data_IF_685128272199
#
_entry.id   IF_685128272199
#
_cell.length_a   1.000
_cell.length_b   1.000
_cell.length_c   1.000
_cell.angle_alpha   90.00
_cell.angle_beta   90.00
_cell.angle_gamma   90.00
#
_symmetry.space_group_name_H-M   'P 1'
#
loop_
_entity.id
_entity.type
_entity.pdbx_description
1 polymer ?
#
# COMPACT_ATOMS: atom_id res chain seq x y z
N UNK A 1 -22.91 3.57 -20.22
CA UNK A 1 -22.00 4.70 -20.62
C UNK A 1 -21.87 4.87 -22.02
N UNK A 2 -20.90 3.63 -22.88
CA UNK A 2 -20.46 3.65 -24.17
C UNK A 2 -21.76 4.13 -24.64
N UNK A 3 -22.82 3.45 -24.86
CA UNK A 3 -23.94 3.50 -25.47
C UNK A 3 -24.62 5.17 -25.48
N UNK A 4 -24.72 5.92 -23.81
CA UNK A 4 -24.56 7.27 -23.97
C UNK A 4 -23.63 8.44 -24.72
N UNK A 5 -22.81 8.06 -24.75
CA UNK A 5 -21.60 8.64 -25.81
C UNK A 5 -21.56 8.60 -27.03
N UNK A 6 -21.96 7.76 -27.66
CA UNK A 6 -22.70 7.13 -28.62
C UNK A 6 -24.12 7.80 -29.27
N UNK A 7 -25.14 8.61 -28.23
CA UNK A 7 -25.99 9.42 -28.55
C UNK A 7 -26.27 10.53 -28.70
N UNK A 8 -24.55 10.95 -28.24
CA UNK A 8 -24.22 12.55 -28.15
C UNK A 8 -25.11 13.37 -27.10
N UNK A 9 -24.92 12.31 -25.75
CA UNK A 9 -24.85 13.23 -24.44
C UNK A 9 -23.89 13.82 -24.69
N UNK A 10 -24.32 15.43 -23.83
CA UNK A 10 -22.76 16.25 -23.35
C UNK A 10 -22.61 15.16 -22.06
N UNK A 11 -21.32 15.08 -22.23
CA UNK A 11 -20.43 14.68 -20.93
C UNK A 11 -20.03 15.37 -19.91
N UNK A 12 -20.28 16.81 -19.98
CA UNK A 12 -19.98 17.78 -19.06
C UNK A 12 -20.11 17.60 -17.35
N UNK A 13 -21.49 16.73 -17.97
CA UNK A 13 -22.40 16.33 -16.62
C UNK A 13 -22.01 14.93 -15.88
N UNK A 14 -21.74 14.32 -14.90
CA UNK A 14 -21.64 12.82 -14.49
C UNK A 14 -22.65 12.40 -14.97
N UNK A 15 -21.63 11.20 -16.00
CA UNK A 15 -22.28 10.10 -16.74
C UNK A 15 -23.05 9.29 -15.80
N UNK A 16 -22.25 8.78 -14.77
CA UNK A 16 -22.95 7.95 -13.99
C UNK A 16 -24.62 8.09 -13.14
N UNK A 17 -24.37 9.34 -13.35
CA UNK A 17 -25.76 10.10 -12.77
C UNK A 17 -27.03 10.48 -13.86
N UNK A 18 -26.65 10.84 -14.98
CA UNK A 18 -27.30 10.74 -16.23
C UNK A 18 -27.81 9.10 -16.47
N UNK A 19 -27.06 7.97 -16.03
CA UNK A 19 -27.51 6.59 -16.53
C UNK A 19 -29.29 6.49 -15.83
N UNK A 20 -29.24 7.11 -14.69
CA UNK A 20 -30.52 6.66 -13.52
C UNK A 20 -31.42 7.57 -14.18
N UNK A 21 -33.03 6.79 -14.00
CA UNK A 21 -34.29 7.37 -14.60
C UNK A 21 -34.24 8.45 -13.02
N UNK A 22 -34.89 9.40 -13.22
CA UNK A 22 -35.00 10.46 -12.45
C UNK A 22 -35.56 10.63 -10.91
N UNK A 23 -36.52 9.35 -10.91
CA UNK A 23 -37.01 8.65 -9.81
C UNK A 23 -35.98 8.12 -8.70
N UNK A 24 -34.94 7.32 -9.29
CA UNK A 24 -33.67 6.47 -8.39
C UNK A 24 -32.56 7.43 -8.25
N UNK A 25 -32.41 8.78 -9.08
CA UNK A 25 -30.94 9.61 -8.50
C UNK A 25 -31.21 10.11 -7.18
N UNK A 26 -31.71 10.16 -6.32
CA UNK A 26 -31.90 10.25 -5.07
C UNK A 26 -30.86 9.25 -4.05
N UNK A 27 -31.83 7.82 -4.33
CA UNK A 27 -31.45 6.39 -3.96
C UNK A 27 -29.78 6.32 -4.29
N UNK A 28 -29.43 6.25 -5.71
CA UNK A 28 -28.32 6.16 -6.05
C UNK A 28 -27.42 7.18 -5.42
N UNK A 29 -27.58 8.52 -5.33
CA UNK A 29 -26.63 9.54 -4.91
C UNK A 29 -25.85 9.00 -3.46
N UNK A 30 -27.35 8.80 -2.18
CA UNK A 30 -27.57 7.89 -0.94
C UNK A 30 -26.42 6.66 -1.25
N UNK A 31 -26.85 5.83 -1.68
CA UNK A 31 -25.62 4.22 -2.10
C UNK A 31 -24.64 4.36 -2.23
N UNK A 32 -24.15 5.64 -3.18
CA UNK A 32 -22.51 6.06 -3.90
C UNK A 32 -22.00 6.40 -2.62
N UNK A 33 -22.41 7.49 -1.76
CA UNK A 33 -21.74 8.63 -0.63
C UNK A 33 -21.74 7.34 0.10
N UNK A 34 -22.31 6.08 -0.19
CA UNK A 34 -22.38 5.08 1.26
C UNK A 34 -21.09 4.22 1.29
N UNK A 35 -21.13 3.78 0.01
CA UNK A 35 -20.19 2.69 -0.89
C UNK A 35 -18.67 3.72 -0.94
N UNK A 36 -18.70 5.10 -1.18
CA UNK A 36 -17.27 5.84 -0.98
C UNK A 36 -16.77 5.69 0.72
N UNK A 37 -17.86 5.67 1.69
CA UNK A 37 -17.45 5.52 3.21
C UNK A 37 -16.77 4.50 2.85
N UNK A 38 -16.91 3.30 2.58
CA UNK A 38 -16.59 1.72 2.68
C UNK A 38 -15.40 1.62 1.85
N UNK A 39 -15.50 2.45 0.94
CA UNK A 39 -14.34 2.00 0.32
C UNK A 39 -12.80 2.65 0.49
N UNK A 40 -13.11 3.99 1.50
CA UNK A 40 -12.14 4.89 2.05
C UNK A 40 -12.32 4.12 3.53
N UNK A 41 -12.98 3.65 4.38
CA UNK A 41 -12.78 2.70 5.41
C UNK A 41 -11.45 1.55 4.64
N UNK A 42 -12.13 0.85 3.88
CA UNK A 42 -11.22 -0.19 3.83
C UNK A 42 -9.78 0.24 3.46
N UNK A 43 -9.43 0.89 2.57
CA UNK A 43 -8.19 1.27 2.11
C UNK A 43 -7.18 1.98 3.17
N UNK A 44 -7.77 2.65 4.28
CA UNK A 44 -7.11 3.19 5.81
C UNK A 44 -6.81 1.59 6.46
N UNK A 45 -7.13 1.21 7.00
CA UNK A 45 -7.48 -0.34 7.42
C UNK A 45 -6.35 -1.18 6.54
N UNK A 46 -6.23 -1.11 5.21
CA UNK A 46 -5.29 -1.73 4.52
C UNK A 46 -3.98 -1.46 4.62
N UNK A 47 -3.95 0.50 4.46
CA UNK A 47 -2.62 0.83 5.17
C UNK A 47 -2.10 0.62 6.28
N UNK A 48 -2.89 0.80 7.45
CA UNK A 48 -2.35 -0.14 8.92
C UNK A 48 -1.85 -1.18 8.93
N UNK A 49 -2.75 -2.47 7.69
CA UNK A 49 -2.31 -3.43 8.19
C UNK A 49 -0.87 -4.33 6.97
N UNK A 50 -0.70 -3.10 6.06
CA UNK A 50 0.62 -2.74 5.73
C UNK A 50 1.59 -2.42 6.13
N UNK A 51 1.28 -1.20 7.10
CA UNK A 51 2.26 -0.49 7.61
C UNK A 51 2.61 -1.42 8.75
N UNK A 52 2.07 -2.56 9.78
CA UNK A 52 2.58 -3.42 10.63
C UNK A 52 3.26 -4.43 9.66
N UNK A 53 2.88 -4.84 8.32
CA UNK A 53 3.80 -5.76 8.11
C UNK A 53 5.08 -5.12 7.58
N UNK A 54 5.33 -4.12 7.27
CA UNK A 54 6.86 -3.32 6.72
C UNK A 54 7.61 -3.09 8.24
N UNK A 55 6.29 -3.04 9.36
CA UNK A 55 7.78 -2.56 10.58
C UNK A 55 7.90 -4.32 11.15
N UNK A 56 7.32 -5.36 10.62
CA UNK A 56 7.95 -6.79 11.08
C UNK A 56 8.63 -6.63 10.26
N UNK A 57 9.01 -6.66 9.23
CA UNK A 57 9.68 -7.03 8.17
C UNK A 57 11.02 -6.02 8.54
N UNK A 58 11.17 -4.56 9.09
CA UNK A 58 12.19 -3.84 9.66
C UNK A 58 12.37 -2.63 8.37
N UNK A 59 11.39 -2.83 7.72
CA UNK A 59 11.29 -1.38 6.73
C UNK A 59 11.30 -0.12 7.50
N UNK A 60 10.51 -0.13 8.39
CA UNK A 60 9.66 1.29 9.08
C UNK A 60 10.27 0.69 10.68
N UNK A 61 10.48 2.27 11.41
CA UNK A 61 10.13 2.45 12.77
C UNK A 61 9.43 1.79 13.66
N UNK A 62 9.26 0.83 14.59
CA UNK A 62 8.31 0.60 15.61
C UNK A 62 7.15 1.54 15.98
N UNK A 63 6.11 2.28 15.19
CA UNK A 63 4.97 3.01 15.68
C UNK A 63 4.04 2.52 16.65
N UNK A 64 3.41 3.07 17.37
CA UNK A 64 2.74 2.96 18.79
C UNK A 64 1.62 1.80 17.52
N UNK A 65 1.26 1.20 17.76
CA UNK A 65 0.14 -0.03 17.50
C UNK A 65 -0.95 -0.10 18.74
N UNK A 66 -2.35 0.69 17.99
CA UNK A 66 -3.45 0.30 19.12
C UNK A 66 -4.05 -0.93 18.74
N UNK A 67 -4.39 -1.67 19.59
CA UNK A 67 -5.39 -2.38 19.16
C UNK A 67 -6.83 -2.12 19.70
N UNK A 68 -7.24 -1.68 18.49
CA UNK A 68 -9.21 -1.77 18.59
C UNK A 68 -9.95 -2.40 19.23
N UNK A 69 -9.64 -3.86 19.53
CA UNK A 69 -10.04 -4.85 19.50
C UNK A 69 -8.85 -6.09 20.45
N UNK A 70 -9.55 -6.57 21.05
CA UNK A 70 -9.09 -7.61 22.22
C UNK A 70 -8.98 -8.84 21.37
N UNK A 71 -10.32 -9.26 20.71
CA UNK A 71 -10.76 -10.21 19.73
C UNK A 71 -10.37 -10.68 17.94
N UNK A 72 -10.23 -9.59 17.90
CA UNK A 72 -9.99 -9.19 16.20
C UNK A 72 -8.81 -9.37 15.70
N UNK A 73 -7.72 -10.25 14.96
CA UNK A 73 -6.87 -9.93 14.11
C UNK A 73 -7.08 -8.86 13.16
N UNK A 74 -6.89 -8.16 13.10
CA UNK A 74 -7.39 -6.90 12.17
C UNK A 74 -7.47 -5.86 12.37
N UNK A 75 -8.32 -5.07 13.29
CA UNK A 75 -8.51 -4.20 14.57
C UNK A 75 -7.43 -3.13 14.45
N UNK A 76 -6.61 -2.67 14.08
CA UNK A 76 -5.23 -2.10 14.09
C UNK A 76 -5.42 -0.65 13.83
N UNK A 77 -4.96 0.42 14.63
CA UNK A 77 -5.14 1.64 14.79
C UNK A 77 -3.44 2.28 14.78
N UNK A 78 -3.39 2.56 13.54
CA UNK A 78 -1.72 3.71 13.54
C UNK A 78 -1.84 4.64 13.78
N UNK A 79 -1.89 5.97 14.86
CA UNK A 79 -2.51 7.29 14.18
C UNK A 79 -1.53 7.82 13.68
N UNK A 80 -0.32 7.79 13.44
CA UNK A 80 0.69 8.18 12.78
C UNK A 80 0.17 8.33 11.92
N UNK A 81 0.31 6.94 10.64
CA UNK A 81 -0.41 6.62 9.95
C UNK A 81 -2.11 7.58 9.45
N UNK A 82 -2.74 7.62 10.09
CA UNK A 82 -4.04 8.02 10.21
C UNK A 82 -4.01 9.36 9.58
N UNK A 83 -3.25 10.13 10.19
CA UNK A 83 -2.87 11.56 10.33
C UNK A 83 -1.61 11.66 8.78
N UNK A 84 -1.01 11.25 8.97
CA UNK A 84 -0.44 10.88 7.15
C UNK A 84 -1.27 10.94 6.30
N UNK A 85 -1.71 9.66 6.11
CA UNK A 85 -2.93 9.67 5.05
C UNK A 85 -4.22 11.06 5.21
N UNK A 86 -4.53 11.45 6.07
CA UNK A 86 -5.26 13.24 6.29
C UNK A 86 -4.64 13.90 5.78
N UNK A 87 -3.42 14.06 5.70
CA UNK A 87 -2.62 15.47 5.27
C UNK A 87 -2.37 15.06 3.88
N UNK A 88 -2.02 13.64 3.47
CA UNK A 88 -1.77 13.69 1.94
C UNK A 88 -2.65 13.67 1.14
N UNK A 89 -4.09 13.07 1.39
CA UNK A 89 -5.75 13.33 1.25
C UNK A 89 -5.84 14.99 0.93
N UNK A 90 -5.66 15.54 1.95
CA UNK A 90 -5.69 17.36 1.72
C UNK A 90 -4.76 17.55 0.89
N UNK A 91 -3.76 17.79 0.95
CA UNK A 91 -3.06 18.03 0.22
C UNK A 91 -2.86 17.62 -0.90
N UNK A 92 -3.29 16.70 -1.80
CA UNK A 92 -3.84 16.22 -2.98
C UNK A 92 -5.07 16.79 -3.66
N UNK A 93 -6.29 16.97 -2.76
CA UNK A 93 -7.19 17.49 -3.30
C UNK A 93 -7.17 19.04 -3.23
N UNK A 94 -6.53 19.61 -2.69
CA UNK A 94 -6.08 20.94 -3.12
C UNK A 94 -5.17 21.00 -3.61
N UNK A 95 -4.12 20.41 -4.13
CA UNK A 95 -3.29 20.76 -4.99
C UNK A 95 -3.80 20.05 -6.40
N UNK A 96 -4.89 19.41 -7.00
CA UNK A 96 -5.26 19.26 -7.73
C UNK A 96 -6.30 20.07 -8.05
N UNK A 97 -6.94 20.51 -6.92
CA UNK A 97 -8.21 21.00 -7.77
C UNK A 97 -9.50 19.92 -8.58
N UNK A 98 -9.06 19.84 -8.97
CA UNK A 98 -9.78 18.65 -10.27
C UNK A 98 -10.12 17.48 -10.25
N UNK A 99 -11.38 16.39 -9.92
CA UNK A 99 -11.21 15.17 -10.06
C UNK A 99 -10.83 14.46 -11.35
N UNK A 100 -10.78 14.92 -12.86
CA UNK A 100 -9.98 14.00 -13.51
C UNK A 100 -8.79 14.30 -13.06
N UNK A 101 -7.62 14.91 -13.01
CA UNK A 101 -5.87 15.00 -12.74
C UNK A 101 -6.04 14.16 -11.47
N UNK A 102 -6.95 14.08 -10.50
CA UNK A 102 -6.81 12.88 -9.54
C UNK A 102 -7.15 12.01 -9.89
N UNK A 103 -7.98 11.20 -10.65
CA UNK A 103 -8.46 9.85 -11.30
C UNK A 103 -7.23 9.55 -12.19
N UNK A 104 -6.55 10.81 -13.46
CA UNK A 104 -5.69 9.89 -14.04
C UNK A 104 -4.30 9.71 -12.78
N UNK A 105 -4.20 10.39 -11.95
CA UNK A 105 -2.90 10.69 -11.41
C UNK A 105 -3.28 8.52 -10.34
N UNK A 106 -4.58 8.84 -9.82
CA UNK A 106 -4.37 7.21 -9.09
C UNK A 106 -4.57 6.11 -10.14
N UNK A 107 -5.11 6.64 -11.27
CA UNK A 107 -4.98 5.09 -12.62
C UNK A 107 -3.23 4.58 -12.74
N UNK A 108 -2.65 5.57 -13.03
CA UNK A 108 -1.27 5.18 -13.23
C UNK A 108 -0.53 4.94 -12.20
N UNK A 109 -0.96 5.19 -10.70
CA UNK A 109 -0.35 4.09 -9.55
C UNK A 109 -1.06 3.05 -9.83
N UNK A 110 -2.10 2.75 -9.75
CA UNK A 110 -2.96 1.43 -10.05
C UNK A 110 -2.62 0.51 -10.95
N UNK A 111 -2.58 0.96 -12.14
CA UNK A 111 -1.52 0.33 -13.25
C UNK A 111 -0.46 -0.16 -13.06
N UNK A 112 0.55 0.52 -12.73
CA UNK A 112 2.09 0.38 -12.25
C UNK A 112 1.71 -0.89 -11.13
N UNK A 113 0.88 -0.28 -10.62
CA UNK A 113 0.70 -1.79 -8.81
C UNK A 113 0.32 -3.27 -9.50
N UNK A 114 -0.21 -2.83 -10.50
CA UNK A 114 -1.49 -4.55 -10.99
C UNK A 114 0.29 -4.54 -12.21
N UNK A 115 0.90 -3.88 -13.01
CA UNK A 115 2.39 -4.57 -13.81
C UNK A 115 3.21 -5.19 -12.60
N UNK A 116 3.51 -4.83 -11.12
CA UNK A 116 4.04 -5.44 -10.41
C UNK A 116 3.88 -7.01 -9.60
N UNK A 117 1.97 -7.02 -9.90
CA UNK A 117 1.56 -8.02 -8.89
C UNK A 117 1.50 -8.95 -10.10
N UNK A 118 1.70 -8.87 -11.61
CA UNK A 118 1.46 -9.49 -12.87
C UNK A 118 3.00 -10.38 -12.58
N UNK A 119 4.10 -9.68 -12.50
CA UNK A 119 5.33 -10.07 -12.45
C UNK A 119 5.69 -11.09 -11.04
N UNK A 120 4.91 -10.53 -10.12
CA UNK A 120 4.86 -11.28 -8.66
C UNK A 120 3.86 -12.69 -8.53
N UNK A 121 2.76 -12.42 -9.44
CA UNK A 121 2.19 -13.69 -10.29
C UNK A 121 3.02 -15.06 -10.47
N UNK A 122 3.61 -14.43 -11.45
CA UNK A 122 4.74 -15.25 -12.23
C UNK A 122 5.78 -15.51 -11.18
N UNK A 123 6.15 -15.21 -10.59
CA UNK A 123 7.03 -15.87 -9.59
C UNK A 123 6.33 -16.24 -8.68
N UNK A 124 5.40 -16.72 -8.25
CA UNK A 124 4.55 -17.39 -7.42
C UNK A 124 3.80 -18.57 -8.01
N UNK A 125 3.38 -18.33 -9.20
CA UNK A 125 3.00 -19.49 -10.04
C UNK A 125 4.28 -20.63 -10.30
N UNK A 126 5.52 -19.73 -10.53
CA UNK A 126 6.24 -20.45 -10.78
C UNK A 126 7.34 -21.28 -9.71
N UNK A 127 7.21 -20.72 -8.60
CA UNK A 127 8.17 -20.48 -7.43
C UNK A 127 7.90 -21.23 -6.24
N UNK A 128 6.46 -20.76 -6.37
CA UNK A 128 5.74 -21.32 -4.94
C UNK A 128 4.64 -22.31 -5.07
N UNK A 129 4.01 -22.32 -6.61
CA UNK A 129 3.00 -23.63 -6.70
C UNK A 129 4.00 -24.21 -7.61
N UNK A 130 5.19 -24.05 -8.19
CA UNK A 130 5.91 -24.95 -8.97
C UNK A 130 5.53 -25.63 -10.11
N UNK A 131 4.80 -24.87 -10.93
CA UNK A 131 3.82 -25.16 -12.29
C UNK A 131 5.13 -24.47 -12.96
N UNK A 132 5.32 -25.42 -14.42
CA UNK A 132 5.96 -25.88 -15.35
C UNK A 132 6.07 -24.26 -15.84
N UNK A 133 7.45 -24.11 -15.95
CA UNK A 133 7.87 -22.29 -16.93
C UNK A 133 6.90 -21.60 -17.63
N UNK A 134 6.56 -22.65 -18.67
CA UNK A 134 5.56 -22.53 -19.87
C UNK A 134 4.36 -22.34 -19.07
N UNK A 135 3.46 -22.80 -18.84
CA UNK A 135 2.13 -22.65 -17.93
C UNK A 135 2.37 -21.18 -17.07
N UNK A 136 3.20 -21.13 -16.58
CA UNK A 136 3.19 -20.12 -15.70
C UNK A 136 3.40 -18.70 -16.48
N UNK A 137 4.09 -18.76 -18.15
CA UNK A 137 4.29 -18.14 -18.43
C UNK A 137 3.23 -17.24 -19.44
N UNK A 138 2.75 -18.45 -19.96
CA UNK A 138 0.92 -18.07 -20.41
C UNK A 138 -0.02 -17.36 -20.05
N UNK A 139 0.03 -17.65 -18.64
CA UNK A 139 -1.11 -17.33 -17.84
C UNK A 139 -0.45 -15.69 -16.97
N UNK A 140 0.69 -15.68 -16.78
CA UNK A 140 1.40 -14.33 -16.51
C UNK A 140 1.38 -13.31 -17.44
N UNK A 141 1.80 -14.00 -18.66
CA UNK A 141 1.86 -13.28 -20.43
C UNK A 141 0.33 -12.82 -20.60
N UNK A 142 -0.64 -13.23 -20.49
CA UNK A 142 -1.83 -12.93 -20.91
C UNK A 142 -2.13 -11.46 -19.71
N UNK A 143 -2.18 -11.74 -18.25
CA UNK A 143 -2.29 -10.95 -17.87
C UNK A 143 -1.10 -9.48 -17.93
N UNK A 144 -0.20 -9.63 -18.47
CA UNK A 144 0.76 -8.74 -18.43
C UNK A 144 0.57 -7.71 -19.96
N UNK A 145 -0.14 -8.88 -21.22
CA UNK A 145 -1.02 -7.81 -21.86
C UNK A 145 -1.45 -6.61 -21.51
N UNK A 146 -2.94 -7.65 -20.85
CA UNK A 146 -3.42 -6.53 -20.27
C UNK A 146 -2.94 -5.26 -19.45
N UNK A 147 -2.33 -5.63 -18.70
CA UNK A 147 -1.63 -4.57 -17.66
C UNK A 147 -0.76 -3.53 -18.02
N UNK A 148 -0.13 -4.31 -19.16
CA UNK A 148 0.81 -2.94 -20.24
C UNK A 148 0.34 -2.18 -20.67
N UNK A 149 -0.90 -2.78 -21.20
CA UNK A 149 -1.72 -1.99 -22.38
C UNK A 149 -2.60 -0.86 -21.57
N UNK A 150 -2.85 -1.32 -20.44
CA UNK A 150 -3.91 -0.03 -19.76
C UNK A 150 -2.40 0.88 -19.01
N UNK A 151 -1.33 0.38 -18.51
CA UNK A 151 -0.72 1.62 -17.76
C UNK A 151 -0.02 2.11 -18.95
N UNK A 152 0.06 1.61 -20.34
CA UNK A 152 0.92 2.42 -21.77
C UNK A 152 -0.71 3.55 -21.89
N UNK A 153 -1.50 3.19 -21.67
CA UNK A 153 -3.26 4.35 -21.69
C UNK A 153 -2.66 5.20 -20.78
N UNK A 154 -2.52 5.14 -19.41
CA UNK A 154 -2.71 6.26 -18.33
C UNK A 154 -1.03 6.40 -18.38
N UNK A 155 -0.08 6.26 -19.14
CA UNK A 155 1.14 6.81 -19.56
C UNK A 155 0.90 8.18 -19.93
N UNK A 156 0.37 7.96 -21.13
CA UNK A 156 -0.07 9.67 -22.02
C UNK A 156 -0.45 10.50 -21.23
N UNK A 157 -1.04 10.10 -19.87
CA UNK A 157 -1.76 11.11 -18.87
C UNK A 157 -0.26 11.81 -17.71
N UNK A 158 0.74 10.86 -18.08
CA UNK A 158 1.78 11.39 -16.76
C UNK A 158 2.01 12.89 -16.72
N UNK A 159 2.05 13.79 -17.49
CA UNK A 159 2.38 15.08 -17.67
C UNK A 159 1.37 15.89 -16.78
N UNK A 160 0.16 15.21 -17.54
CA UNK A 160 -1.35 16.09 -16.24
C UNK A 160 -1.11 15.57 -14.95
N UNK A 161 -0.30 15.33 -14.05
CA UNK A 161 -0.25 15.37 -13.10
C UNK A 161 0.28 13.91 -12.35
N UNK A 162 0.10 13.07 -13.43
CA UNK A 162 0.17 11.51 -13.00
C UNK A 162 1.48 11.33 -12.35
N UNK A 163 2.22 12.18 -12.75
CA UNK A 163 3.76 12.40 -11.94
C UNK A 163 3.96 12.13 -9.97
N UNK A 164 2.90 13.08 -9.91
CA UNK A 164 2.74 13.15 -7.93
C UNK A 164 2.65 11.81 -7.35
N UNK A 165 1.95 11.09 -7.71
CA UNK A 165 1.62 9.94 -7.09
C UNK A 165 3.18 8.86 -7.13
N UNK A 166 3.39 9.29 -8.14
CA UNK A 166 4.90 8.38 -8.15
C UNK A 166 5.99 9.45 -7.62
N UNK A 167 6.34 10.61 -7.24
CA UNK A 167 7.44 11.02 -6.80
C UNK A 167 6.73 10.80 -5.44
N UNK A 168 5.86 10.88 -5.00
CA UNK A 168 5.52 10.36 -3.77
C UNK A 168 5.98 9.27 -2.99
N UNK A 169 6.13 8.45 -3.92
CA UNK A 169 6.07 6.62 -3.64
C UNK A 169 7.37 6.42 -3.59
N UNK A 170 8.39 7.62 -4.59
CA UNK A 170 9.68 7.83 -4.61
C UNK A 170 10.16 8.06 -3.38
N UNK A 171 9.74 9.27 -2.52
CA UNK A 171 9.80 9.83 -1.11
C UNK A 171 9.21 8.86 -0.19
N UNK A 172 8.68 7.93 -0.17
CA UNK A 172 8.44 7.24 1.00
C UNK A 172 8.79 6.27 0.67
N UNK A 173 9.24 5.95 0.00
CA UNK A 173 10.08 4.30 -0.67
C UNK A 173 11.93 4.91 0.02
N UNK A 174 12.26 5.88 -0.32
CA UNK A 174 13.29 6.47 0.31
C UNK A 174 13.48 6.58 1.48
N UNK A 175 12.72 6.73 1.94
CA UNK A 175 12.62 7.02 3.58
C UNK A 175 12.98 5.58 4.65
N UNK A 176 11.68 4.81 3.75
CA UNK A 176 11.62 2.86 3.81
C UNK A 176 13.03 2.61 4.13
N UNK A 177 13.69 2.88 2.60
CA UNK A 177 14.93 2.43 2.20
C UNK A 177 16.29 2.62 3.33
N UNK A 178 16.74 4.29 3.54
CA UNK A 178 17.18 4.91 4.50
C UNK A 178 17.29 4.10 5.77
N UNK A 179 15.71 4.07 6.61
CA UNK A 179 15.51 3.61 7.68
C UNK A 179 15.85 1.68 7.59
N UNK A 180 15.75 0.85 6.95
CA UNK A 180 15.92 -0.28 6.52
C UNK A 180 17.23 -0.84 6.82
N UNK A 181 17.70 0.33 6.07
CA UNK A 181 19.53 0.26 5.83
C UNK A 181 20.08 -0.11 7.25
N UNK A 182 19.28 1.47 7.76
CA UNK A 182 19.98 1.91 9.37
C UNK A 182 19.46 0.58 10.62
N UNK A 183 18.22 0.17 10.18
CA UNK A 183 18.11 -1.03 11.00
C UNK A 183 18.65 -2.41 11.47
N UNK A 184 19.06 -2.56 9.68
CA UNK A 184 20.31 -3.84 9.28
C UNK A 184 21.62 -3.53 10.17
N UNK A 185 22.04 -2.24 9.98
CA UNK A 185 23.25 -2.36 10.21
C UNK A 185 23.25 -2.16 12.22
N UNK A 186 22.25 -1.63 12.58
CA UNK A 186 21.61 -1.87 14.44
C UNK A 186 22.02 -3.55 14.73
N UNK A 187 21.22 -4.13 13.88
CA UNK A 187 20.96 -5.45 14.23
C UNK A 187 21.77 -6.30 14.04
N UNK A 188 23.05 -5.80 12.96
CA UNK A 188 24.72 -6.54 13.07
C UNK A 188 25.61 -6.26 14.20
N UNK A 189 25.54 -4.96 14.78
CA UNK A 189 26.05 -4.77 15.60
C UNK A 189 25.88 -4.88 17.37
N UNK A 190 24.80 -5.17 17.11
CA UNK A 190 23.48 -5.58 18.46
C UNK A 190 24.27 -7.25 18.28
N UNK A 191 24.23 -7.95 17.40
CA UNK A 191 24.76 -9.54 17.72
C UNK A 191 26.30 -9.52 17.98
N UNK A 192 26.96 -8.86 17.92
CA UNK A 192 28.52 -8.22 17.61
C UNK A 192 28.70 -8.24 19.90
N UNK A 193 27.91 -6.96 20.05
CA UNK A 193 27.99 -6.48 21.87
C UNK A 193 27.11 -7.74 22.40
N UNK A 194 26.65 -8.51 22.24
CA UNK A 194 26.09 -9.68 22.74
C UNK A 194 27.02 -10.63 22.97
N UNK A 195 27.82 -9.90 24.34
CA UNK A 195 28.20 -11.14 25.02
C UNK A 195 27.31 -12.55 25.89
N UNK A 196 28.33 -14.00 24.73
CA UNK A 196 27.69 -15.06 24.70
C UNK A 196 27.79 -15.58 26.13
N UNK A 197 26.81 -16.15 26.76
CA UNK A 197 26.11 -16.85 27.76
C UNK A 197 27.09 -16.99 28.62
N UNK A 198 27.78 -17.84 27.98
CA UNK A 198 28.90 -18.57 27.88
C UNK A 198 30.22 -17.33 28.62
N UNK A 199 30.62 -16.85 27.71
CA UNK A 199 31.52 -15.25 28.21
C UNK A 199 30.99 -14.75 28.98
N UNK A 200 29.59 -14.66 29.34
CA UNK A 200 28.89 -14.01 30.78
C UNK A 200 28.97 -14.93 31.93
N UNK A 201 28.90 -15.91 31.66
CA UNK A 201 29.11 -17.06 32.69
C UNK A 201 30.43 -17.33 33.29
N UNK A 202 31.57 -17.39 32.18
CA UNK A 202 33.19 -17.01 32.88
C UNK A 202 33.35 -15.89 33.45
N UNK A 203 32.54 -14.46 33.18
CA UNK A 203 33.19 -13.29 33.44
C UNK A 203 32.66 -13.33 35.02
N UNK A 204 31.31 -13.71 35.09
CA UNK A 204 31.14 -13.87 36.76
C UNK A 204 31.75 -15.15 37.57
N UNK A 205 32.08 -16.12 36.83
CA UNK A 205 33.43 -17.08 37.84
C UNK A 205 34.39 -16.25 38.16
N UNK A 206 35.38 -15.50 37.23
CA UNK A 206 36.08 -15.23 37.47
C UNK A 206 36.21 -13.65 38.44
N UNK A 207 35.21 -12.73 38.95
CA UNK A 207 34.77 -12.06 39.39
C UNK A 207 34.44 -12.41 41.15
N UNK A 208 34.08 -13.54 40.95
CA UNK A 208 33.81 -14.23 42.64
C UNK A 208 32.59 -13.99 43.39
N UNK A 209 31.66 -13.27 42.63
CA UNK A 209 30.45 -12.70 42.98
C UNK A 209 29.99 -13.73 44.19
N UNK A 210 29.91 -13.18 45.40
CA UNK A 210 29.27 -13.59 46.29
C UNK A 210 27.91 -14.04 46.44
N UNK A 211 27.90 -15.09 46.50
CA UNK A 211 26.36 -15.30 46.04
C UNK A 211 25.65 -15.68 47.46
N UNK A 212 24.78 -14.17 47.80
CA UNK A 212 24.38 -14.31 49.13
C UNK A 212 22.95 -15.18 49.07
N UNK A 213 23.69 -16.31 49.81
CA UNK A 213 22.61 -17.66 51.10
C UNK A 213 21.79 -16.79 51.15
N UNK A 214 20.27 -17.26 50.85
CA UNK A 214 18.83 -17.09 51.49
C UNK A 214 18.86 -18.05 52.45
#
# INVERSE_FOLDING_TARGET
QAALVLEGASTEHNIFYMLCPSDFLLPLIILSTVATIIASQAIITGAFSMTRQAMQLGWLPRLRVTQTSSEGYGQIYIGVVNWLLMLATLGLIIGFGSSEKLAAAYGIAVSATMLCTTVLLFIALHKLWKWNIITSGLVAGLFMIVDASFFAANLTKFINGGYIPITLAIIIYSMMYIWHKGYKTIAIKQKEKNITVDSFLDSIQKEGVVRVSK
#
